data_IF_016911276069
#
_entry.id   IF_016911276069
#
_cell.length_a   1.000
_cell.length_b   1.000
_cell.length_c   1.000
_cell.angle_alpha   90.00
_cell.angle_beta   90.00
_cell.angle_gamma   90.00
#
_symmetry.space_group_name_H-M   'P 1'
#
loop_
_entity.id
_entity.type
_entity.pdbx_description
1 polymer ?
#
# COMPACT_ATOMS: atom_id res chain seq x y z
N UNK A 1 -11.06 11.84 -21.47
CA UNK A 1 -10.51 10.87 -21.25
C UNK A 1 -9.96 9.97 -19.80
N UNK A 2 -9.16 8.76 -19.79
CA UNK A 2 -8.61 8.69 -18.82
C UNK A 2 -6.75 8.71 -18.93
N UNK A 3 -6.06 9.42 -18.20
CA UNK A 3 -4.66 9.62 -17.72
C UNK A 3 -4.11 8.94 -16.79
N UNK A 4 -2.60 8.19 -17.39
CA UNK A 4 -1.97 6.95 -16.28
C UNK A 4 -0.60 8.13 -16.31
N UNK A 5 0.15 8.00 -14.83
CA UNK A 5 0.97 8.69 -14.42
C UNK A 5 1.65 7.38 -13.82
N UNK A 6 2.13 6.00 -14.05
CA UNK A 6 2.01 4.88 -13.48
C UNK A 6 2.74 5.20 -12.04
N UNK A 7 4.18 5.95 -11.91
CA UNK A 7 4.72 6.42 -10.41
C UNK A 7 5.18 7.80 -10.39
N UNK A 8 5.13 8.49 -9.33
CA UNK A 8 5.14 9.54 -9.01
C UNK A 8 4.01 9.89 -8.36
N UNK A 9 2.58 10.11 -8.80
CA UNK A 9 1.48 10.73 -8.13
C UNK A 9 1.33 10.49 -6.53
N UNK A 10 1.80 9.37 -6.05
CA UNK A 10 1.87 9.03 -4.55
C UNK A 10 2.18 9.36 -3.29
N UNK A 11 3.15 10.20 -4.04
CA UNK A 11 4.07 10.91 -3.05
C UNK A 11 3.19 12.80 -2.62
N UNK A 12 3.36 12.79 -1.77
CA UNK A 12 2.31 14.03 -1.03
C UNK A 12 3.28 15.49 -2.04
N UNK A 13 4.49 15.19 -1.99
CA UNK A 13 5.27 16.57 -2.95
C UNK A 13 4.55 16.66 -4.26
N UNK A 14 4.06 15.19 -4.70
CA UNK A 14 3.67 15.61 -6.11
C UNK A 14 2.13 16.15 -6.30
N UNK A 15 1.23 16.13 -5.12
CA UNK A 15 0.30 16.67 -4.96
C UNK A 15 0.32 18.18 -4.84
N UNK A 16 1.14 18.50 -3.70
CA UNK A 16 1.79 19.93 -3.45
C UNK A 16 1.99 20.62 -4.64
N UNK A 17 2.85 19.89 -5.48
CA UNK A 17 3.78 20.82 -6.84
C UNK A 17 2.23 20.93 -8.08
N UNK A 18 1.50 19.91 -7.98
CA UNK A 18 0.56 20.38 -8.90
C UNK A 18 -0.90 20.58 -9.03
N UNK A 19 -1.52 20.44 -7.73
CA UNK A 19 -2.74 20.91 -7.14
C UNK A 19 -3.81 20.25 -7.83
N UNK A 20 -4.69 21.06 -7.92
CA UNK A 20 -6.03 20.21 -8.99
C UNK A 20 -5.86 20.14 -10.41
N UNK A 21 -4.79 20.27 -10.59
CA UNK A 21 -4.34 19.85 -12.37
C UNK A 21 -3.88 18.47 -12.37
N UNK A 22 -3.64 17.50 -11.22
CA UNK A 22 -3.24 16.38 -10.97
C UNK A 22 -4.72 15.68 -11.01
N UNK A 23 -5.46 16.13 -10.67
CA UNK A 23 -7.25 15.64 -10.37
C UNK A 23 -7.09 14.51 -11.72
N UNK A 24 -7.84 13.14 -11.35
CA UNK A 24 -7.98 12.11 -12.74
C UNK A 24 -7.07 11.40 -12.80
N UNK A 25 -5.65 12.08 -12.52
CA UNK A 25 -4.15 10.86 -12.69
C UNK A 25 -4.69 9.67 -12.29
N UNK A 26 -4.38 9.06 -12.80
CA UNK A 26 -4.19 7.22 -12.46
C UNK A 26 -2.98 6.95 -12.20
N UNK A 27 -2.68 6.28 -10.95
CA UNK A 27 -1.35 6.05 -10.95
C UNK A 27 -1.47 4.25 -10.17
N UNK A 28 -0.03 3.74 -10.65
CA UNK A 28 0.06 2.66 -9.43
C UNK A 28 0.29 2.88 -7.92
N UNK A 29 -0.19 1.92 -7.28
CA UNK A 29 0.06 2.10 -5.88
C UNK A 29 -0.80 0.91 -5.34
N UNK A 30 -0.79 0.37 -3.92
CA UNK A 30 -0.91 -0.83 -3.02
C UNK A 30 -1.43 -0.96 -2.07
N UNK A 31 -1.91 0.50 -1.74
CA UNK A 31 -2.51 0.60 -0.35
C UNK A 31 -3.27 2.16 -0.03
N UNK A 32 -4.23 1.90 0.82
CA UNK A 32 -4.88 3.38 1.40
C UNK A 32 -4.90 3.64 2.66
N UNK A 33 -5.51 4.49 3.49
CA UNK A 33 -5.58 4.24 4.86
C UNK A 33 -7.24 4.10 4.94
N UNK A 34 -7.61 4.20 3.61
CA UNK A 34 -8.95 4.49 4.10
C UNK A 34 -9.70 2.87 3.71
N UNK A 35 -8.74 1.91 3.02
CA UNK A 35 -9.30 0.41 3.03
C UNK A 35 -9.64 -0.32 4.71
N UNK A 36 -10.76 -0.12 4.65
CA UNK A 36 -11.88 -0.57 5.44
C UNK A 36 -11.68 -2.02 6.36
N UNK A 37 -10.88 -3.03 5.28
CA UNK A 37 -10.34 -4.18 5.59
C UNK A 37 -9.21 -4.79 6.16
N UNK A 38 -8.60 -3.58 6.31
CA UNK A 38 -7.14 -3.64 6.36
C UNK A 38 -6.80 -2.72 7.96
N UNK A 39 -7.28 -3.09 9.11
CA UNK A 39 -7.80 -2.24 10.01
C UNK A 39 -6.75 -1.39 10.72
N UNK A 40 -5.05 -1.84 10.17
CA UNK A 40 -4.40 -0.97 10.82
C UNK A 40 -3.61 -0.43 9.66
N UNK A 41 -4.38 0.19 8.87
CA UNK A 41 -4.02 0.93 7.57
C UNK A 41 -3.83 2.37 7.65
N UNK A 42 -4.88 3.00 8.89
CA UNK A 42 -5.22 4.39 9.18
C UNK A 42 -4.30 4.35 10.66
N UNK A 43 -4.22 3.44 11.48
CA UNK A 43 -3.21 3.60 12.55
C UNK A 43 -1.94 3.91 12.24
N UNK A 44 -1.47 2.97 11.06
CA UNK A 44 0.20 3.78 10.60
C UNK A 44 0.19 4.92 9.79
N UNK A 45 -1.15 5.46 9.43
CA UNK A 45 -1.08 6.69 8.73
C UNK A 45 -0.92 7.52 9.78
N UNK A 46 -1.65 7.85 10.40
CA UNK A 46 -2.01 8.59 11.89
C UNK A 46 -0.54 8.77 12.79
N UNK A 47 -0.25 7.76 12.80
CA UNK A 47 1.26 7.44 13.25
C UNK A 47 2.54 7.93 12.51
N UNK A 48 2.29 8.05 11.26
CA UNK A 48 3.54 8.06 10.31
C UNK A 48 3.54 9.37 10.33
N UNK A 49 2.25 10.29 9.71
CA UNK A 49 1.89 11.93 9.94
C UNK A 49 2.62 12.45 11.41
N UNK A 50 1.92 11.90 12.28
CA UNK A 50 2.58 12.51 14.04
C UNK A 50 4.19 12.40 13.74
N UNK A 51 4.80 11.43 13.22
CA UNK A 51 6.24 11.28 13.40
C UNK A 51 7.00 12.01 12.22
N UNK A 52 6.52 12.35 10.91
CA UNK A 52 7.61 12.99 10.04
C UNK A 52 6.80 14.34 9.76
N UNK A 53 5.11 14.48 9.61
CA UNK A 53 4.65 15.72 9.61
C UNK A 53 3.63 15.54 8.10
N UNK A 54 4.31 14.45 7.36
CA UNK A 54 3.87 13.99 5.77
C UNK A 54 3.50 13.05 5.68
N UNK A 55 2.41 13.11 4.94
CA UNK A 55 1.80 11.38 4.53
C UNK A 55 2.74 10.42 3.89
N UNK A 56 2.27 9.02 3.99
CA UNK A 56 2.86 8.60 3.97
C UNK A 56 3.00 8.28 2.29
N UNK A 57 3.61 7.51 1.29
CA UNK A 57 3.99 7.37 0.37
C UNK A 57 2.89 6.27 0.21
N UNK A 58 2.11 6.05 -0.86
CA UNK A 58 0.94 5.06 -1.38
C UNK A 58 1.46 3.78 -1.63
N UNK A 59 2.87 3.66 -2.30
CA UNK A 59 3.21 2.95 -3.14
C UNK A 59 4.32 2.31 -1.98
N UNK A 60 5.75 3.56 -2.03
CA UNK A 60 6.65 2.64 -1.57
C UNK A 60 7.21 2.52 0.27
N UNK A 61 6.35 3.87 1.05
CA UNK A 61 5.99 3.44 2.63
C UNK A 61 5.46 2.47 2.28
N UNK A 62 4.21 1.96 2.65
CA UNK A 62 3.47 1.04 2.60
C UNK A 62 3.81 -0.18 2.32
N UNK A 63 4.62 -0.61 1.33
CA UNK A 63 5.36 -1.62 0.84
C UNK A 63 6.73 -1.95 1.93
N UNK A 64 7.49 -0.81 2.10
CA UNK A 64 8.78 -0.62 2.62
C UNK A 64 8.21 -1.32 4.42
N UNK A 65 7.19 -0.98 4.93
CA UNK A 65 6.49 -0.87 6.17
C UNK A 65 5.88 -2.66 6.27
N UNK A 66 5.15 -2.78 5.45
CA UNK A 66 4.79 -3.97 5.47
C UNK A 66 5.59 -5.28 5.31
N UNK A 67 6.52 -4.86 4.36
CA UNK A 67 8.18 -6.18 4.43
C UNK A 67 8.34 -6.10 5.42
N UNK A 68 8.93 -5.05 6.64
CA UNK A 68 9.32 -4.73 7.64
C UNK A 68 8.41 -5.59 9.06
N UNK A 69 7.08 -5.62 8.62
CA UNK A 69 6.21 -6.39 9.07
C UNK A 69 6.25 -7.81 9.12
N UNK A 70 6.66 -8.40 8.15
CA UNK A 70 6.55 -9.99 7.65
C UNK A 70 8.04 -10.53 7.77
N UNK A 71 8.96 -9.86 8.07
CA UNK A 71 10.48 -9.73 8.63
C UNK A 71 10.36 -10.12 10.18
N UNK A 72 9.63 -9.16 10.79
CA UNK A 72 9.45 -8.94 12.40
C UNK A 72 8.26 -10.57 12.69
N UNK A 73 7.33 -10.51 12.02
CA UNK A 73 6.84 -12.11 12.03
C UNK A 73 7.60 -13.32 11.79
N UNK A 74 7.97 -12.98 11.04
CA UNK A 74 8.90 -14.72 10.36
C UNK A 74 10.11 -14.55 11.56
N UNK A 75 10.88 -13.31 12.56
CA UNK A 75 12.07 -13.86 13.07
C UNK A 75 11.48 -14.08 13.94
N UNK A 76 10.35 -13.45 14.96
CA UNK A 76 9.91 -14.18 15.92
C UNK A 76 9.46 -15.77 16.37
N UNK A 77 8.75 -16.02 14.93
CA UNK A 77 8.67 -17.45 15.08
C UNK A 77 9.82 -18.30 14.39
N UNK A 78 11.06 -17.80 13.72
CA UNK A 78 12.57 -18.87 13.37
C UNK A 78 13.23 -18.60 14.42
N UNK A 79 13.49 -16.88 15.00
CA UNK A 79 14.84 -16.76 15.05
C UNK A 79 15.40 -16.14 13.86
N UNK A 80 16.80 -16.03 14.27
CA UNK A 80 17.59 -15.90 12.76
C UNK A 80 18.60 -16.79 12.20
N UNK A 81 17.38 -17.94 12.29
CA UNK A 81 18.24 -19.46 11.03
C UNK A 81 17.72 -19.05 9.95
N UNK A 82 18.20 -18.78 8.72
CA UNK A 82 17.91 -18.49 7.53
C UNK A 82 17.25 -19.68 7.18
N UNK A 83 17.16 -20.56 7.24
CA UNK A 83 16.67 -22.07 6.72
C UNK A 83 15.23 -22.01 7.39
N UNK A 84 14.96 -21.43 8.46
CA UNK A 84 13.77 -21.69 9.50
C UNK A 84 12.99 -20.04 8.73
N UNK A 85 13.91 -19.28 8.64
CA UNK A 85 13.21 -18.01 8.28
C UNK A 85 12.40 -18.60 7.16
N UNK A 86 13.12 -18.65 5.81
CA UNK A 86 12.65 -19.74 4.45
C UNK A 86 11.61 -19.96 4.49
N UNK A 87 11.80 -21.41 5.46
CA UNK A 87 10.34 -22.07 5.45
C UNK A 87 9.17 -21.52 6.18
N UNK A 88 9.30 -20.65 7.03
CA UNK A 88 8.35 -19.41 7.80
C UNK A 88 7.70 -18.47 6.86
N UNK A 89 8.19 -17.75 6.01
CA UNK A 89 8.18 -16.95 5.10
C UNK A 89 7.55 -17.23 3.90
N UNK A 90 7.66 -18.54 3.71
CA UNK A 90 7.00 -19.78 2.56
C UNK A 90 5.70 -20.33 2.67
N UNK A 91 5.62 -20.54 4.03
CA UNK A 91 4.43 -21.31 4.10
C UNK A 91 3.34 -20.58 4.98
N UNK A 92 3.96 -19.69 6.14
CA UNK A 92 2.92 -18.86 6.39
C UNK A 92 2.18 -17.44 5.83
N UNK A 93 1.25 -16.98 6.50
CA UNK A 93 0.37 -15.81 6.11
C UNK A 93 0.59 -15.31 7.24
N UNK A 94 1.15 -13.72 6.90
CA UNK A 94 1.51 -12.55 7.76
C UNK A 94 0.42 -11.65 7.83
N UNK A 95 -0.17 -10.92 8.81
CA UNK A 95 -1.25 -9.69 9.16
C UNK A 95 -0.10 -8.64 8.47
N UNK A 96 -0.31 -8.03 7.96
CA UNK A 96 0.60 -6.49 7.72
C UNK A 96 -0.71 -4.86 7.74
N UNK A 97 0.03 -3.89 7.65
CA UNK A 97 -0.51 -2.97 7.07
C UNK A 97 -1.42 -2.84 5.77
N UNK A 98 -1.26 -3.77 5.25
CA UNK A 98 -1.90 -4.04 3.84
C UNK A 98 -2.89 -5.20 3.25
N UNK A 99 -3.57 -5.69 5.02
CA UNK A 99 -4.11 -7.04 4.78
C UNK A 99 -3.63 -8.24 4.78
N UNK A 100 -3.46 -9.39 4.17
CA UNK A 100 -2.79 -10.37 4.54
C UNK A 100 -1.45 -10.79 3.77
N UNK A 101 -0.90 -11.19 3.98
CA UNK A 101 -0.05 -11.49 2.79
C UNK A 101 0.54 -13.23 2.70
N UNK A 102 0.88 -13.33 1.87
CA UNK A 102 0.84 -15.43 1.19
C UNK A 102 1.74 -15.32 0.32
N UNK A 103 2.75 -15.98 0.69
CA UNK A 103 3.66 -15.96 -0.56
C UNK A 103 3.42 -17.81 -1.51
N UNK A 104 4.08 -17.98 -2.89
CA UNK A 104 3.52 -19.21 -3.80
C UNK A 104 5.18 -18.80 -3.83
N UNK A 105 5.81 -19.78 -3.87
CA UNK A 105 7.76 -19.48 -4.27
C UNK A 105 8.13 -18.32 -4.27
N UNK A 106 7.95 -17.36 -4.75
CA UNK A 106 8.44 -15.63 -4.43
C UNK A 106 7.59 -14.83 -4.69
N UNK A 107 6.06 -15.30 -5.38
CA UNK A 107 4.85 -14.65 -5.51
C UNK A 107 3.95 -14.21 -4.59
N UNK A 108 3.64 -13.01 -3.93
CA UNK A 108 2.18 -12.45 -2.98
C UNK A 108 1.20 -12.69 -3.72
N UNK A 109 0.67 -14.00 -3.66
CA UNK A 109 -0.77 -14.56 -3.90
C UNK A 109 -1.81 -14.09 -3.24
N UNK A 110 -2.02 -12.98 -2.49
CA UNK A 110 -3.23 -12.81 -1.56
C UNK A 110 -3.05 -11.12 -2.04
N UNK A 111 -2.43 -10.29 -1.82
CA UNK A 111 -2.32 -8.87 -2.05
C UNK A 111 -2.38 -8.19 -3.39
N UNK A 112 -3.57 -7.91 -3.32
CA UNK A 112 -3.65 -7.31 -5.07
C UNK A 112 -2.82 -6.25 -5.43
N UNK A 113 -2.32 -6.17 -6.63
CA UNK A 113 -1.90 -5.28 -7.38
C UNK A 113 -3.16 -4.16 -7.71
N UNK A 114 -2.63 -2.76 -7.18
CA UNK A 114 -4.18 -2.00 -7.36
C UNK A 114 -3.89 -0.45 -8.23
N UNK A 115 -4.94 0.30 -8.31
CA UNK A 115 -4.43 1.33 -9.23
C UNK A 115 -5.10 2.63 -7.72
N UNK A 116 -4.90 3.67 -7.74
CA UNK A 116 -5.12 4.61 -7.06
C UNK A 116 -5.68 5.64 -8.03
N UNK A 117 -6.26 6.35 -8.24
CA UNK A 117 -6.66 7.86 -8.93
C UNK A 117 -6.33 9.04 -7.76
N UNK A 118 -6.40 10.17 -8.04
CA UNK A 118 -6.22 11.45 -7.49
C UNK A 118 -7.97 12.03 -7.55
N UNK A 119 -8.23 12.40 -6.63
CA UNK A 119 -9.53 12.55 -6.36
C UNK A 119 -9.66 13.93 -5.91
N UNK A 120 -10.11 14.88 -6.17
CA UNK A 120 -10.64 16.39 -5.23
C UNK A 120 -9.53 16.69 -4.38
N UNK A 121 -8.55 16.12 -4.59
CA UNK A 121 -7.02 16.03 -3.66
C UNK A 121 -6.59 14.80 -2.94
N UNK A 122 -7.15 13.64 -3.01
CA UNK A 122 -7.54 12.77 -2.30
C UNK A 122 -6.94 11.47 -2.78
N UNK A 123 -6.04 10.71 -2.45
CA UNK A 123 -5.89 9.50 -3.33
C UNK A 123 -6.70 8.62 -3.26
N UNK A 124 -7.08 7.99 -3.88
CA UNK A 124 -8.18 6.66 -3.72
C UNK A 124 -8.15 5.77 -4.62
N UNK A 125 -8.01 4.18 -4.00
CA UNK A 125 -8.34 3.03 -4.23
C UNK A 125 -9.21 3.13 -5.38
N UNK A 126 -9.13 2.50 -6.53
CA UNK A 126 -9.85 2.76 -7.76
C UNK A 126 -10.19 1.17 -8.64
N UNK A 127 -9.23 0.41 -8.42
CA UNK A 127 -9.52 -1.09 -9.02
C UNK A 127 -8.02 -1.42 -8.12
N UNK A 128 -8.69 -2.71 -7.75
CA UNK A 128 -9.76 -3.98 -8.38
C UNK A 128 -10.66 -3.39 -7.21
N UNK A 129 -12.09 -3.35 -7.67
CA UNK A 129 -13.49 -3.18 -7.17
C UNK A 129 -13.67 -3.95 -5.86
N UNK A 130 -12.85 -5.09 -5.42
CA UNK A 130 -13.10 -5.73 -4.19
C UNK A 130 -12.44 -4.62 -3.04
N UNK A 131 -11.28 -4.16 -3.37
CA UNK A 131 -10.94 -3.29 -2.19
C UNK A 131 -10.62 -1.94 -2.51
N UNK A 132 -11.72 -1.49 -3.53
CA UNK A 132 -11.65 0.26 -4.00
C UNK A 132 -12.65 0.87 -2.98
N UNK A 133 -11.85 2.09 -2.65
CA UNK A 133 -12.38 3.24 -1.26
C UNK A 133 -12.57 4.44 -2.53
N UNK A 134 -13.18 4.65 -3.82
CA UNK A 134 -14.10 5.18 -4.63
C UNK A 134 -14.29 4.64 -6.10
N UNK A 135 -15.45 5.26 -6.41
CA UNK A 135 -15.44 5.11 -8.18
C UNK A 135 -14.35 5.63 -9.37
N UNK A 136 -14.25 4.93 -10.19
CA UNK A 136 -13.15 5.69 -11.31
C UNK A 136 -14.13 6.97 -11.75
N UNK A 137 -13.47 7.73 -12.03
CA UNK A 137 -13.76 8.94 -12.11
C UNK A 137 -13.24 9.41 -13.89
N UNK A 138 -14.23 9.73 -14.62
CA UNK A 138 -13.19 10.54 -15.93
C UNK A 138 -12.68 12.62 -15.72
N UNK A 139 -11.53 12.48 -16.06
CA UNK A 139 -10.89 13.72 -16.31
C UNK A 139 -11.73 14.18 -17.34
#
# INVERSE_FOLDING_TARGET
>A
PYQFLLIGPTIAAYKDAFGPVADGIITLGHWSPKQKDWPRAQPFFDAYVAKYNSAPDYLDSALAYMSCEILQQAVAKAGLDHDKLREVISNDTFDTINGPVKFKGVENIITPSAFLQLQKGDMELVWPKSIATADLIKR
#
